data_IF_678447686954
#
_entry.id   IF_678447686954
#
_cell.length_a   1.000
_cell.length_b   1.000
_cell.length_c   1.000
_cell.angle_alpha   90.00
_cell.angle_beta   90.00
_cell.angle_gamma   90.00
#
_symmetry.space_group_name_H-M   'P 1'
#
loop_
_entity.id
_entity.type
_entity.pdbx_description
1 polymer ?
#
# COMPACT_ATOMS: atom_id res chain seq x y z
N UNK A 1 9.15 11.77 -22.83
CA UNK A 1 8.59 10.80 -22.51
C UNK A 1 8.20 11.39 -21.01
N UNK A 2 7.04 10.99 -20.56
CA UNK A 2 6.98 10.89 -19.16
C UNK A 2 8.00 10.17 -18.05
N UNK A 3 8.73 10.78 -17.25
CA UNK A 3 9.47 10.12 -16.25
C UNK A 3 8.73 10.30 -15.20
N UNK A 4 8.51 8.67 -14.49
CA UNK A 4 8.21 9.02 -12.41
C UNK A 4 8.84 8.37 -12.09
N UNK A 5 9.33 9.05 -10.63
CA UNK A 5 10.32 8.81 -9.83
C UNK A 5 9.77 8.41 -8.47
N UNK A 6 9.72 6.64 -8.15
CA UNK A 6 9.34 6.28 -7.36
C UNK A 6 10.37 6.39 -5.87
N UNK A 7 9.74 7.10 -4.88
CA UNK A 7 10.38 7.30 -3.88
C UNK A 7 10.00 5.68 -2.96
N UNK A 8 10.79 4.80 -2.58
CA UNK A 8 11.11 3.65 -1.47
C UNK A 8 11.66 4.22 -0.32
N UNK A 9 10.71 4.38 0.72
CA UNK A 9 11.46 5.59 2.08
C UNK A 9 11.16 3.91 3.15
N UNK A 10 12.76 4.23 3.16
CA UNK A 10 13.60 3.70 4.49
C UNK A 10 13.09 2.16 4.51
N UNK A 11 13.48 1.61 3.25
CA UNK A 11 12.99 -0.12 3.16
C UNK A 11 14.22 -0.89 3.92
N UNK A 12 15.41 -0.31 4.52
CA UNK A 12 15.79 -0.93 5.93
C UNK A 12 15.59 -1.08 7.11
N UNK A 13 14.58 -0.27 7.45
CA UNK A 13 13.65 -0.29 8.73
C UNK A 13 11.94 -0.81 8.63
N UNK A 14 11.38 -0.26 6.97
CA UNK A 14 10.46 -0.32 6.86
C UNK A 14 9.92 -1.22 6.11
N UNK A 15 10.32 -2.43 5.98
CA UNK A 15 10.79 -3.74 5.14
C UNK A 15 10.26 -4.67 4.59
N UNK A 16 9.26 -5.21 6.13
CA UNK A 16 8.92 -6.37 6.51
C UNK A 16 7.93 -6.99 6.13
N UNK A 17 7.62 -8.28 5.31
CA UNK A 17 6.68 -8.80 4.41
C UNK A 17 6.60 -8.53 2.78
N UNK A 18 7.87 -8.12 2.69
CA UNK A 18 7.82 -7.46 0.98
C UNK A 18 7.15 -6.34 0.80
N UNK A 19 6.92 -5.85 1.46
CA UNK A 19 6.25 -4.35 1.19
C UNK A 19 6.76 -3.31 0.58
N UNK A 20 8.28 -3.59 0.31
CA UNK A 20 9.41 -2.73 -1.16
C UNK A 20 8.75 -3.28 -2.17
N UNK A 21 8.16 -4.55 -2.72
CA UNK A 21 7.56 -4.64 -4.21
C UNK A 21 6.39 -3.75 -4.37
N UNK A 22 5.54 -2.80 -3.05
CA UNK A 22 4.38 -2.08 -4.24
C UNK A 22 5.34 -1.05 -5.22
N UNK A 23 6.49 -0.64 -4.46
CA UNK A 23 7.51 0.48 -5.58
C UNK A 23 7.89 -0.48 -6.75
N UNK A 24 8.11 -1.80 -6.88
CA UNK A 24 8.48 -2.55 -7.74
C UNK A 24 7.24 -2.74 -8.80
N UNK A 25 5.44 -2.81 -7.85
CA UNK A 25 4.88 -3.06 -9.09
C UNK A 25 4.45 -1.36 -9.49
N UNK A 26 4.55 -0.53 -9.02
CA UNK A 26 4.24 0.81 -9.44
C UNK A 26 5.16 1.34 -10.58
N UNK A 27 7.09 0.43 -10.40
CA UNK A 27 7.45 0.72 -11.52
C UNK A 27 6.95 0.14 -13.16
N UNK A 28 6.88 -1.32 -12.62
CA UNK A 28 6.81 -2.17 -13.57
C UNK A 28 5.25 -1.62 -14.60
N UNK A 29 4.58 -1.24 -14.08
CA UNK A 29 2.72 -1.32 -14.49
C UNK A 29 3.00 0.37 -15.73
N UNK A 30 3.68 1.15 -14.79
CA UNK A 30 4.32 2.31 -15.44
C UNK A 30 4.92 2.11 -16.84
N UNK A 31 5.87 0.57 -16.95
CA UNK A 31 6.47 0.60 -17.59
C UNK A 31 6.03 -0.12 -18.80
N UNK A 32 4.83 -0.99 -18.77
CA UNK A 32 3.95 -1.68 -19.67
C UNK A 32 3.10 -0.51 -20.26
N UNK A 33 3.21 0.62 -19.40
CA UNK A 33 2.30 1.33 -19.87
C UNK A 33 2.85 2.18 -21.02
N UNK A 34 4.49 2.85 -21.13
CA UNK A 34 5.38 3.19 -21.77
C UNK A 34 5.71 4.64 -20.91
N UNK A 35 5.78 4.09 -20.14
CA UNK A 35 5.97 5.54 -19.05
C UNK A 35 7.30 5.08 -18.60
N UNK A 36 8.15 5.89 -18.77
CA UNK A 36 9.83 5.21 -18.04
C UNK A 36 9.92 5.97 -16.39
N UNK A 37 10.10 4.91 -15.90
CA UNK A 37 9.71 4.62 -13.88
C UNK A 37 10.73 4.33 -13.15
N UNK A 38 11.81 5.32 -12.31
CA UNK A 38 12.29 4.98 -11.46
C UNK A 38 12.39 4.63 -10.13
N UNK A 39 13.34 3.75 -9.49
CA UNK A 39 12.91 3.68 -7.82
C UNK A 39 14.07 4.06 -7.26
N UNK A 40 14.16 5.54 -6.33
CA UNK A 40 14.88 5.92 -5.26
C UNK A 40 14.29 5.34 -4.04
N UNK A 41 15.35 4.50 -3.58
CA UNK A 41 15.56 4.04 -2.64
C UNK A 41 16.16 5.04 -1.35
N UNK A 42 15.52 5.34 -0.24
CA UNK A 42 15.67 6.02 0.68
C UNK A 42 16.32 5.69 2.24
N UNK A 43 17.25 5.11 2.32
CA UNK A 43 17.85 4.69 3.59
C UNK A 43 17.78 5.30 4.93
N UNK A 44 17.60 4.77 5.61
CA UNK A 44 17.57 5.42 7.33
C UNK A 44 18.84 6.49 7.24
N UNK A 45 18.46 7.49 7.70
CA UNK A 45 19.82 8.57 7.71
C UNK A 45 19.92 9.38 6.46
N UNK A 46 19.33 9.12 5.48
CA UNK A 46 19.23 9.86 4.17
C UNK A 46 18.29 10.48 4.26
N UNK A 47 18.07 11.97 3.73
CA UNK A 47 17.18 13.21 3.41
C UNK A 47 15.88 12.51 2.81
N UNK A 48 14.88 12.58 3.20
CA UNK A 48 13.73 12.16 1.92
C UNK A 48 13.30 13.25 1.08
N UNK A 49 13.72 13.38 -0.22
CA UNK A 49 13.29 14.19 -1.17
C UNK A 49 12.06 14.74 -1.83
N UNK A 50 12.14 15.71 -1.67
CA UNK A 50 10.21 16.12 -1.64
C UNK A 50 9.83 16.04 -2.67
N UNK A 51 10.35 15.99 -3.73
CA UNK A 51 9.94 16.25 -5.52
C UNK A 51 10.30 14.80 -5.67
N UNK A 52 10.08 13.88 -5.62
CA UNK A 52 9.74 12.30 -6.23
C UNK A 52 8.19 12.39 -6.36
N UNK A 53 7.64 11.57 -7.23
CA UNK A 53 6.27 11.84 -7.79
C UNK A 53 5.02 10.84 -7.01
N UNK A 54 6.00 9.91 -5.99
CA UNK A 54 4.42 9.00 -5.32
C UNK A 54 6.16 8.29 -4.41
N UNK A 55 5.26 8.24 -3.37
CA UNK A 55 5.85 7.54 -1.70
C UNK A 55 5.73 6.68 -1.48
N UNK A 56 6.53 5.03 -1.49
CA UNK A 56 6.08 3.99 -0.82
C UNK A 56 6.70 3.89 0.35
N UNK A 57 5.89 3.29 1.59
CA UNK A 57 6.16 3.10 3.12
C UNK A 57 5.59 1.69 3.45
N UNK A 58 6.83 0.71 3.77
CA UNK A 58 6.38 -0.55 3.97
C UNK A 58 6.24 -0.80 5.65
N UNK A 59 5.57 -2.14 6.16
CA UNK A 59 5.50 -2.40 7.95
C UNK A 59 7.29 -2.67 7.97
N UNK A 60 6.98 -2.45 9.67
CA UNK A 60 8.15 -2.72 10.56
C UNK A 60 7.75 -3.56 11.62
N UNK A 61 8.69 -3.45 12.71
CA UNK A 61 8.42 -4.08 13.92
C UNK A 61 8.66 -2.69 14.78
N UNK A 62 8.12 -3.19 15.89
CA UNK A 62 7.83 -1.62 16.96
C UNK A 62 9.25 -0.76 17.15
N UNK A 63 10.39 -1.44 17.23
CA UNK A 63 11.63 -0.51 16.97
C UNK A 63 11.88 0.23 15.84
N UNK A 64 11.91 -0.71 14.79
CA UNK A 64 11.45 0.06 13.76
C UNK A 64 10.42 1.37 13.04
N UNK A 65 9.67 1.37 13.96
CA UNK A 65 8.70 2.33 13.71
C UNK A 65 9.15 3.52 14.65
N UNK A 66 9.65 3.11 15.51
CA UNK A 66 9.99 4.38 16.25
C UNK A 66 11.36 4.67 15.82
N UNK A 67 12.29 4.20 15.12
CA UNK A 67 13.19 4.99 14.73
C UNK A 67 13.19 5.83 13.01
N UNK A 68 11.70 5.16 12.60
CA UNK A 68 11.29 5.62 11.29
C UNK A 68 10.29 6.96 11.23
N UNK A 69 9.94 7.02 12.56
CA UNK A 69 8.82 8.15 13.20
C UNK A 69 10.05 9.26 13.45
N UNK A 70 10.88 8.84 14.34
CA UNK A 70 11.84 9.87 14.56
C UNK A 70 12.81 10.56 13.69
N UNK A 71 13.12 9.74 12.41
CA UNK A 71 13.60 10.34 11.22
C UNK A 71 12.80 10.98 10.68
N UNK A 72 12.15 10.25 10.53
CA UNK A 72 11.01 11.03 8.89
C UNK A 72 10.66 12.82 9.62
N UNK A 73 10.20 12.82 11.21
CA UNK A 73 9.69 13.37 11.86
C UNK A 73 10.75 15.05 11.36
N UNK A 74 12.19 14.43 11.96
CA UNK A 74 13.41 15.65 11.68
C UNK A 74 13.65 16.06 11.07
N UNK A 75 13.61 14.88 9.57
CA UNK A 75 13.71 15.26 8.00
C UNK A 75 12.72 16.01 7.16
N UNK A 76 11.33 16.44 7.94
CA UNK A 76 10.51 16.55 6.94
C UNK A 76 9.96 16.83 5.80
N UNK A 77 10.92 16.00 5.12
CA UNK A 77 10.61 16.03 3.08
C UNK A 77 9.18 15.49 3.17
N UNK A 78 9.29 14.53 3.40
CA UNK A 78 7.90 13.29 3.71
C UNK A 78 6.69 14.34 3.65
N UNK A 79 6.14 15.14 4.47
CA UNK A 79 5.83 15.96 5.09
C UNK A 79 5.19 17.08 4.01
N UNK A 80 6.49 17.84 3.89
CA UNK A 80 6.72 18.26 2.39
C UNK A 80 5.74 18.11 0.92
N UNK A 81 6.69 16.92 1.02
CA UNK A 81 5.83 15.88 -0.60
C UNK A 81 4.52 15.66 -0.34
N UNK A 82 3.29 15.57 0.82
CA UNK A 82 2.65 15.40 1.46
C UNK A 82 1.48 16.44 0.94
N UNK A 83 2.50 17.91 1.74
CA UNK A 83 1.30 19.39 1.53
C UNK A 83 1.21 19.28 -0.19
N UNK A 84 2.55 18.90 -1.13
CA UNK A 84 2.81 19.12 -2.22
C UNK A 84 1.86 18.42 -3.14
N UNK A 85 0.69 17.49 -2.55
CA UNK A 85 0.00 16.60 -3.03
C UNK A 85 0.68 15.60 -3.70
N UNK A 86 1.71 15.02 -3.06
CA UNK A 86 2.08 13.88 -3.51
C UNK A 86 1.63 12.99 -3.07
N UNK A 87 1.40 11.59 -4.25
CA UNK A 87 0.53 10.55 -3.41
C UNK A 87 1.26 9.61 -2.96
N UNK A 88 0.82 8.90 -1.72
CA UNK A 88 1.50 8.38 -0.74
C UNK A 88 0.99 6.82 -0.56
N UNK A 89 1.68 5.92 -0.33
CA UNK A 89 1.42 4.39 -0.15
C UNK A 89 1.88 3.93 1.27
N UNK A 90 1.02 3.87 2.26
CA UNK A 90 1.78 3.56 3.57
C UNK A 90 1.16 1.92 3.98
N UNK A 91 1.36 1.06 4.49
CA UNK A 91 1.34 -0.12 5.03
C UNK A 91 2.19 -0.37 6.43
N UNK A 92 0.95 -0.63 6.91
CA UNK A 92 0.65 -1.33 8.48
C UNK A 92 1.45 -0.20 9.04
N UNK A 93 2.74 -0.42 9.45
CA UNK A 93 3.52 0.51 10.29
C UNK A 93 3.44 1.78 9.71
N UNK A 94 3.85 1.99 8.08
CA UNK A 94 3.84 3.44 7.93
C UNK A 94 2.78 3.61 7.77
N UNK A 95 1.41 3.21 8.08
CA UNK A 95 0.14 3.67 8.17
C UNK A 95 0.34 4.10 9.89
N UNK A 96 0.72 3.70 10.40
CA UNK A 96 0.48 4.48 11.94
C UNK A 96 1.73 5.25 12.28
N UNK A 97 2.85 5.26 11.82
CA UNK A 97 4.18 6.46 11.38
C UNK A 97 3.67 7.45 10.81
N UNK A 98 2.73 7.44 10.11
CA UNK A 98 1.91 8.76 9.16
C UNK A 98 0.69 9.07 9.98
N UNK A 99 0.34 8.56 11.14
CA UNK A 99 -0.77 8.62 11.80
C UNK A 99 -0.59 9.85 12.56
N UNK A 100 -1.49 10.35 13.39
CA UNK A 100 -1.09 11.14 15.06
C UNK A 100 0.02 11.14 16.13
N UNK A 101 -0.97 10.05 16.24
CA UNK A 101 0.13 9.24 17.42
C UNK A 101 -0.29 7.39 17.44
N UNK A 102 0.86 6.53 18.05
CA UNK A 102 1.22 4.85 18.32
C UNK A 102 1.32 4.53 19.07
N UNK A 103 1.26 3.34 19.34
CA UNK A 103 1.77 2.72 20.55
C UNK A 103 2.90 1.91 19.76
N UNK A 104 4.30 1.69 20.44
CA UNK A 104 5.14 0.60 19.65
C UNK A 104 5.59 0.27 20.72
N UNK A 105 6.57 -1.06 21.03
CA UNK A 105 7.57 -1.20 22.48
C UNK A 105 6.78 -0.69 23.66
N UNK A 106 5.53 -0.97 23.29
CA UNK A 106 5.05 -0.20 24.94
C UNK A 106 5.30 1.31 25.61
N UNK A 107 5.18 1.78 24.61
CA UNK A 107 5.45 3.54 24.53
C UNK A 107 4.01 3.89 23.50
N UNK A 108 4.28 5.09 23.82
CA UNK A 108 3.32 5.99 22.84
C UNK A 108 4.07 7.03 22.31
N UNK A 109 4.17 6.95 20.71
CA UNK A 109 4.96 7.56 20.10
C UNK A 109 3.95 8.91 19.02
N UNK A 110 4.79 9.99 18.68
CA UNK A 110 4.01 10.50 17.90
C UNK A 110 4.37 10.09 16.33
N UNK A 111 3.25 10.39 15.42
CA UNK A 111 3.60 10.07 13.97
C UNK A 111 3.97 11.26 13.50
N UNK A 112 4.01 11.32 11.99
CA UNK A 112 3.60 12.49 11.06
C UNK A 112 2.56 13.29 10.93
N UNK A 113 1.47 12.83 11.68
CA UNK A 113 -0.01 13.84 11.29
C UNK A 113 -0.41 14.39 9.95
N UNK A 114 -0.04 13.04 8.88
CA UNK A 114 -0.18 13.05 8.02
C UNK A 114 -1.56 12.26 7.60
N UNK A 115 -2.11 11.63 8.43
CA UNK A 115 -3.34 11.11 8.94
C UNK A 115 -3.76 11.01 9.94
N UNK A 116 -4.90 11.71 9.99
CA UNK A 116 -5.65 12.15 10.76
C UNK A 116 -6.79 10.61 12.09
N UNK A 117 -5.42 10.06 12.40
CA UNK A 117 -5.44 8.57 12.94
C UNK A 117 -4.63 8.02 14.16
N UNK A 118 -5.15 7.59 14.77
CA UNK A 118 -4.70 6.83 16.12
C UNK A 118 -4.25 6.23 16.39
N UNK A 119 -3.54 5.29 16.76
CA UNK A 119 -3.33 3.92 17.10
C UNK A 119 -2.91 3.62 18.26
N UNK A 120 -3.41 2.40 18.87
CA UNK A 120 -3.55 1.62 20.25
C UNK A 120 -3.07 0.29 19.86
N UNK A 121 -2.97 -0.36 20.81
CA UNK A 121 -2.46 -2.13 20.34
C UNK A 121 -3.65 -2.99 21.03
N UNK A 122 -3.77 -3.76 20.51
CA UNK A 122 -4.42 -4.56 20.20
C UNK A 122 -4.01 -5.69 21.54
N UNK A 123 -5.27 -6.50 21.73
CA UNK A 123 -4.91 -7.25 23.03
C UNK A 123 -4.60 -9.11 22.27
N UNK A 124 -4.88 -9.00 21.03
CA UNK A 124 -4.15 -10.29 20.31
C UNK A 124 -3.65 -9.93 18.75
N UNK A 125 -2.73 -10.42 18.32
CA UNK A 125 -2.68 -10.39 17.26
C UNK A 125 -3.37 -10.59 15.91
N UNK A 126 -3.30 -9.59 15.27
CA UNK A 126 -4.11 -9.88 13.64
C UNK A 126 -3.67 -10.22 12.75
N UNK A 127 -4.22 -11.82 11.88
CA UNK A 127 -3.33 -12.11 11.20
C UNK A 127 -4.22 -13.00 10.13
N UNK A 128 -4.34 -12.53 8.78
CA UNK A 128 -5.14 -13.70 8.06
C UNK A 128 -5.38 -12.62 7.08
N UNK A 129 -5.98 -13.29 5.93
CA UNK A 129 -6.93 -12.31 4.62
C UNK A 129 -7.70 -11.74 5.40
N UNK A 130 -7.92 -10.32 4.45
CA UNK A 130 -8.34 -9.42 4.22
C UNK A 130 -8.96 -9.40 3.12
N UNK A 131 -10.70 -8.85 3.34
CA UNK A 131 -11.21 -8.74 1.88
C UNK A 131 -12.15 -7.67 2.06
N UNK A 132 -12.16 -6.45 1.56
CA UNK A 132 -12.10 -5.32 1.90
C UNK A 132 -13.01 -4.56 0.55
N UNK A 133 -14.26 -4.32 0.62
CA UNK A 133 -15.38 -3.33 -0.65
C UNK A 133 -14.68 -2.02 -0.06
N UNK A 134 -14.51 -1.15 -1.91
CA UNK A 134 -14.01 -0.09 -1.24
C UNK A 134 -15.25 1.10 -0.91
N UNK A 135 -14.84 1.72 -0.22
CA UNK A 135 -15.24 2.73 1.05
C UNK A 135 -16.25 3.64 -0.04
N UNK A 136 -17.53 4.12 0.01
CA UNK A 136 -18.58 4.99 -0.70
C UNK A 136 -18.39 5.68 0.19
N UNK A 137 -18.35 7.00 -0.19
CA UNK A 137 -19.16 8.21 0.73
C UNK A 137 -21.26 8.10 0.46
N UNK A 138 -21.81 7.62 1.21
CA UNK A 138 -23.58 7.96 1.14
C UNK A 138 -24.14 6.41 0.21
N UNK A 139 -22.97 5.68 0.09
CA UNK A 139 -23.68 4.33 -0.10
C UNK A 139 -24.38 3.84 0.24
N UNK A 140 -25.39 2.79 0.11
CA UNK A 140 -26.18 1.99 1.14
C UNK A 140 -25.90 1.05 1.89
N UNK A 141 -25.30 1.64 3.47
CA UNK A 141 -25.16 1.02 4.34
C UNK A 141 -25.34 1.64 5.38
N UNK A 142 -26.76 1.38 5.91
CA UNK A 142 -27.45 2.35 7.24
C UNK A 142 -26.31 2.72 8.13
N UNK A 143 -26.29 3.89 8.29
CA UNK A 143 -25.32 4.01 9.80
C UNK A 143 -25.49 5.67 9.65
N UNK A 144 -26.80 5.86 10.11
CA UNK A 144 -26.76 7.92 10.60
C UNK A 144 -25.28 7.98 10.87
N UNK A 145 -24.71 8.66 9.85
CA UNK A 145 -23.51 9.53 11.02
C UNK A 145 -22.88 10.05 9.92
N UNK A 146 -23.37 11.05 9.10
CA UNK A 146 -23.22 11.84 7.95
C UNK A 146 -22.86 13.14 8.88
N UNK A 147 -21.34 13.48 9.01
CA UNK A 147 -20.47 14.55 9.10
C UNK A 147 -20.55 14.98 7.67
N UNK A 148 -20.65 15.72 7.15
CA UNK A 148 -20.80 16.69 6.02
C UNK A 148 -19.22 17.18 6.37
N UNK A 149 -18.37 16.37 5.48
CA UNK A 149 -17.13 16.49 5.65
C UNK A 149 -16.69 18.07 5.05
N UNK A 150 -16.21 19.16 6.37
CA UNK A 150 -15.66 19.82 5.49
C UNK A 150 -14.94 20.26 4.46
N UNK A 151 -15.13 20.80 3.29
CA UNK A 151 -14.62 21.24 2.11
C UNK A 151 -13.02 21.69 2.79
N UNK A 152 -11.53 20.62 2.97
CA UNK A 152 -10.58 21.14 3.07
C UNK A 152 -10.46 22.83 3.03
N UNK A 153 -10.32 23.78 3.55
CA UNK A 153 -9.93 25.02 2.82
C UNK A 153 -7.96 25.40 3.30
N UNK A 154 -7.64 24.26 2.27
CA UNK A 154 -6.48 24.07 1.72
C UNK A 154 -6.49 23.74 -0.21
N UNK A 155 -7.47 23.06 -0.71
CA UNK A 155 -7.39 22.57 -2.07
C UNK A 155 -6.98 24.06 -2.46
N UNK A 156 -6.06 24.69 -3.32
CA UNK A 156 -5.36 25.24 -4.42
C UNK A 156 -6.86 25.22 -5.67
N UNK A 157 -7.12 25.48 -6.46
CA UNK A 157 -7.96 25.55 -7.35
C UNK A 157 -7.27 24.71 -8.33
N UNK A 158 -7.45 23.43 -8.67
CA UNK A 158 -6.98 22.53 -9.58
C UNK A 158 -6.58 20.90 -8.87
N UNK A 159 -6.61 20.74 -7.84
CA UNK A 159 -5.70 19.38 -7.41
C UNK A 159 -7.45 18.40 -7.35
N UNK A 160 -7.75 17.56 -7.99
CA UNK A 160 -8.68 16.53 -7.62
C UNK A 160 -8.18 15.92 -6.57
N UNK A 161 -8.94 15.76 -5.31
CA UNK A 161 -8.76 15.01 -4.42
C UNK A 161 -8.68 13.36 -4.51
N UNK A 162 -7.21 12.73 -3.93
CA UNK A 162 -7.00 11.26 -4.16
C UNK A 162 -8.80 10.43 -3.81
N UNK A 163 -9.33 11.49 -2.89
CA UNK A 163 -10.47 10.68 -2.40
C UNK A 163 -11.68 10.75 -4.07
N UNK A 164 -11.54 11.38 -4.63
CA UNK A 164 -12.85 11.46 -5.76
C UNK A 164 -11.99 10.02 -6.99
N UNK A 165 -10.58 9.71 -6.89
CA UNK A 165 -9.63 8.85 -7.54
C UNK A 165 -9.92 7.63 -7.03
N UNK A 166 -10.05 7.33 -5.71
CA UNK A 166 -11.15 6.12 -5.11
C UNK A 166 -12.03 5.69 -5.28
N UNK A 167 -12.76 7.10 -6.06
CA UNK A 167 -14.33 6.08 -6.58
C UNK A 167 -14.29 5.31 -7.50
N UNK A 168 -13.17 5.31 -8.56
CA UNK A 168 -12.71 4.32 -10.00
C UNK A 168 -12.59 3.16 -9.82
N UNK A 169 -12.43 2.76 -8.06
CA UNK A 169 -12.07 1.51 -7.62
C UNK A 169 -13.41 0.89 -7.68
N UNK A 170 -13.69 -0.72 -8.38
CA UNK A 170 -14.76 -1.01 -9.11
C UNK A 170 -14.37 -2.54 -8.28
N UNK A 171 -13.54 -2.95 -7.95
CA UNK A 171 -13.28 -4.52 -7.36
C UNK A 171 -12.78 -3.95 -5.83
N UNK A 172 -13.15 -5.21 -5.22
CA UNK A 172 -12.47 -5.40 -3.78
C UNK A 172 -11.06 -4.96 -3.71
N UNK A 173 -10.99 -4.99 -2.47
CA UNK A 173 -9.23 -4.77 -1.99
C UNK A 173 -8.50 -6.21 -1.38
N UNK A 174 -7.93 -6.18 -1.45
CA UNK A 174 -7.35 -8.31 -0.74
C UNK A 174 -5.88 -7.98 -0.16
N UNK A 175 -5.69 -8.28 0.82
CA UNK A 175 -4.40 -8.71 1.52
C UNK A 175 -4.02 -9.38 2.67
N UNK A 176 -2.91 -9.53 3.21
CA UNK A 176 -2.81 -10.11 4.17
C UNK A 176 -3.01 -9.38 5.48
N UNK A 177 -3.07 -9.08 6.38
CA UNK A 177 -3.31 -8.64 7.76
C UNK A 177 -2.18 -9.41 8.83
N UNK A 178 -0.96 -8.75 9.53
CA UNK A 178 -0.19 -9.22 10.48
C UNK A 178 0.16 -7.89 11.40
N UNK A 179 -0.72 -7.78 12.52
CA UNK A 179 -0.13 -6.41 13.20
C UNK A 179 -0.94 -6.42 14.60
N UNK A 180 -0.66 -5.82 15.56
CA UNK A 180 -0.77 -5.53 16.47
C UNK A 180 -2.01 -4.18 16.65
N UNK A 181 -1.99 -3.50 15.54
CA UNK A 181 -2.60 -2.04 15.88
C UNK A 181 -3.84 -2.08 15.57
N UNK A 182 -5.01 -1.13 16.51
CA UNK A 182 -6.05 -0.82 16.27
C UNK A 182 -6.44 0.79 16.17
N UNK A 183 -6.29 1.28 14.96
CA UNK A 183 -6.47 2.52 14.24
C UNK A 183 -8.00 2.59 14.27
N UNK A 184 -7.95 3.90 14.82
CA UNK A 184 -8.98 5.24 15.04
C UNK A 184 -8.87 6.02 14.11
N UNK A 185 -9.91 6.31 13.02
CA UNK A 185 -9.95 7.83 12.31
C UNK A 185 -10.35 8.75 12.86
N UNK A 186 -10.12 9.85 13.04
CA UNK A 186 -10.66 11.18 13.02
C UNK A 186 -11.82 11.88 12.05
N UNK A 187 -12.37 12.77 12.39
CA UNK A 187 -13.32 13.27 10.98
C UNK A 187 -12.22 13.72 9.85
N UNK A 188 -11.37 14.04 9.67
CA UNK A 188 -10.56 14.50 8.59
C UNK A 188 -9.84 12.77 7.95
N UNK A 189 -9.90 11.83 8.24
CA UNK A 189 -9.75 11.06 7.45
C UNK A 189 -11.01 9.88 7.05
N UNK A 190 -10.63 9.38 5.95
CA UNK A 190 -11.98 8.08 6.10
C UNK A 190 -11.20 6.71 5.91
N UNK A 191 -12.11 5.53 5.62
CA UNK A 191 -11.45 4.83 5.77
C UNK A 191 -11.27 4.20 4.29
N UNK A 192 -10.41 3.32 3.49
CA UNK A 192 -10.07 3.22 2.04
C UNK A 192 -10.93 1.99 1.62
N UNK A 193 -11.89 1.42 2.51
CA UNK A 193 -12.60 -0.22 2.65
C UNK A 193 -13.64 -0.51 3.46
N UNK A 194 -14.17 -1.02 3.31
CA UNK A 194 -15.50 -1.58 4.18
C UNK A 194 -15.62 -3.18 4.28
N UNK A 195 -14.75 -3.83 5.11
CA UNK A 195 -14.53 -5.49 5.58
C UNK A 195 -16.05 -6.28 5.77
N UNK A 196 -15.48 -7.20 4.42
CA UNK A 196 -16.66 -7.89 4.25
C UNK A 196 -16.36 -9.26 5.62
N UNK A 197 -17.12 -9.09 6.10
CA UNK A 197 -17.03 -10.61 7.59
C UNK A 197 -17.33 -11.63 6.90
N UNK A 198 -16.09 -12.60 6.70
CA UNK A 198 -16.38 -14.09 6.90
C UNK A 198 -15.13 -14.24 8.09
N UNK A 199 -15.88 -14.78 8.92
CA UNK A 199 -14.74 -15.82 9.82
C UNK A 199 -14.28 -14.72 10.88
N UNK A 200 -14.58 -14.19 11.75
CA UNK A 200 -14.11 -13.23 13.08
C UNK A 200 -12.91 -12.24 12.77
N UNK A 201 -12.48 -11.99 11.57
CA UNK A 201 -11.30 -11.23 11.38
C UNK A 201 -11.86 -9.41 12.04
N UNK A 202 -11.69 -9.07 12.69
CA UNK A 202 -11.80 -7.32 13.37
C UNK A 202 -11.10 -6.76 12.36
N UNK A 203 -11.87 -5.51 11.41
CA UNK A 203 -11.53 -4.28 10.95
C UNK A 203 -10.04 -4.17 11.97
N UNK A 204 -9.23 -2.87 11.31
CA UNK A 204 -8.34 -2.49 11.99
C UNK A 204 -8.48 -0.94 12.15
N UNK A 205 -9.37 -0.42 11.33
CA UNK A 205 -9.78 0.89 11.61
C UNK A 205 -11.44 1.51 11.92
N UNK A 206 -11.56 1.83 12.86
CA UNK A 206 -13.00 2.41 13.47
C UNK A 206 -12.94 4.47 12.90
N UNK A 207 -14.07 4.31 12.39
CA UNK A 207 -14.56 5.81 11.56
C UNK A 207 -14.87 6.53 12.18
N UNK A 208 -15.29 6.30 13.50
CA UNK A 208 -16.35 7.04 14.44
C UNK A 208 -15.76 7.77 16.01
N UNK A 209 -14.74 7.63 16.35
CA UNK A 209 -13.46 7.82 18.10
C UNK A 209 -14.74 6.95 18.92
N UNK A 210 -15.00 6.17 18.96
CA UNK A 210 -15.22 4.83 19.87
C UNK A 210 -13.32 4.49 20.44
N UNK A 211 -13.47 4.73 21.84
CA UNK A 211 -12.17 4.20 22.27
C UNK A 211 -11.82 2.85 22.10
N UNK A 212 -10.92 1.96 21.50
CA UNK A 212 -10.51 1.26 21.04
C UNK A 212 -10.50 0.27 22.13
N UNK A 213 -10.66 0.51 23.61
CA UNK A 213 -11.48 -0.76 24.46
C UNK A 213 -12.82 -1.42 24.47
N UNK A 214 -13.48 0.00 23.53
CA UNK A 214 -15.28 -1.04 23.82
C UNK A 214 -14.92 -1.89 22.10
N UNK A 215 -14.05 -1.63 21.34
CA UNK A 215 -14.11 -2.56 20.14
C UNK A 215 -13.94 -3.68 20.13
N UNK A 216 -13.34 -4.19 21.48
CA UNK A 216 -12.53 -5.71 21.24
C UNK A 216 -14.09 -6.33 21.86
N UNK A 217 -14.89 -5.80 22.72
CA UNK A 217 -15.85 -6.62 23.51
C UNK A 217 -17.42 -6.39 23.12
N UNK A 218 -18.03 -5.97 21.86
CA UNK A 218 -19.03 -6.50 21.72
C UNK A 218 -18.89 -7.24 20.04
N UNK A 219 -19.53 -8.50 20.36
CA UNK A 219 -19.80 -9.10 19.67
C UNK A 219 -21.22 -9.47 18.61
N UNK A 220 -21.71 -8.06 18.63
CA UNK A 220 -22.81 -7.42 17.97
C UNK A 220 -22.62 -8.05 15.99
N UNK A 221 -22.79 -8.89 15.76
CA UNK A 221 -22.96 -8.98 14.03
C UNK A 221 -23.33 -8.19 13.62
N UNK A 222 -23.53 -7.05 13.58
CA UNK A 222 -23.92 -5.87 13.02
C UNK A 222 -23.29 -4.54 12.67
N UNK A 223 -21.92 -4.74 13.41
CA UNK A 223 -20.94 -3.34 13.17
C UNK A 223 -20.22 -3.42 11.91
N UNK A 224 -20.43 -2.73 11.05
CA UNK A 224 -19.67 -2.20 10.14
C UNK A 224 -17.87 -2.13 10.37
N UNK A 225 -17.34 -3.15 9.93
CA UNK A 225 -15.71 -2.70 10.09
C UNK A 225 -15.02 -2.34 9.10
N UNK A 226 -13.57 -1.34 8.95
CA UNK A 226 -13.28 -0.76 8.01
C UNK A 226 -12.01 -1.08 8.44
N UNK A 227 -11.58 -0.92 6.89
CA UNK A 227 -9.95 -0.98 6.65
C UNK A 227 -9.23 0.41 5.85
N UNK A 228 -8.23 0.07 6.62
CA UNK A 228 -7.31 1.86 5.61
C UNK A 228 -7.40 2.83 6.19
N UNK A 229 -6.96 3.79 5.84
CA UNK A 229 -6.99 5.30 5.90
C UNK A 229 -6.98 5.80 4.75
N UNK A 230 -7.85 7.14 4.18
CA UNK A 230 -7.41 8.05 3.44
C UNK A 230 -7.17 9.53 3.96
N UNK A 231 -6.30 10.09 3.63
CA UNK A 231 -6.34 11.70 3.56
C UNK A 231 -5.14 12.31 2.44
N UNK A 232 -6.37 13.79 2.33
CA UNK A 232 -5.44 14.61 0.94
C UNK A 232 -4.90 13.52 -0.04
N UNK A 233 -3.27 13.45 -0.25
CA UNK A 233 -2.67 12.62 -1.12
C UNK A 233 -2.17 11.55 -0.30
N UNK A 234 -2.66 11.16 1.00
CA UNK A 234 -1.96 9.41 1.84
C UNK A 234 -2.92 8.10 1.32
N UNK A 235 -2.35 6.94 0.77
CA UNK A 235 -3.33 6.11 1.20
C UNK A 235 -2.50 5.10 2.31
N UNK A 236 -3.47 4.42 3.22
CA UNK A 236 -2.69 3.93 4.09
C UNK A 236 -3.63 2.45 4.25
N UNK A 237 -3.38 1.18 4.39
CA UNK A 237 -3.97 -0.30 4.72
C UNK A 237 -3.02 -0.98 5.72
N UNK A 238 -3.54 -1.32 5.87
CA UNK A 238 -2.97 -2.75 6.51
C UNK A 238 -2.98 -4.26 6.20
N UNK A 239 -3.17 -4.14 4.53
CA UNK A 239 -2.51 -5.19 3.86
C UNK A 239 -1.27 -5.11 3.25
N UNK A 240 -0.58 -6.29 3.50
CA UNK A 240 0.75 -6.59 3.29
C UNK A 240 0.18 -7.39 1.53
N UNK A 241 1.73 -7.74 1.12
CA UNK A 241 2.48 -9.13 0.42
C UNK A 241 2.13 -8.66 -0.84
N UNK A 242 2.75 -8.10 -1.67
CA UNK A 242 2.67 -6.21 -1.80
C UNK A 242 1.19 -6.10 -1.89
N UNK A 243 0.83 -5.13 -1.62
CA UNK A 243 -0.79 -4.73 -1.46
C UNK A 243 -1.38 -4.38 -3.28
N UNK A 244 -0.11 -3.87 -3.84
CA UNK A 244 -0.30 -3.47 -5.29
C UNK A 244 -0.44 -4.16 -6.40
N UNK A 245 -0.05 -5.42 -5.69
CA UNK A 245 0.09 -6.76 -6.60
C UNK A 245 -1.42 -7.24 -7.12
N UNK A 246 -1.89 -7.09 -5.89
CA UNK A 246 -3.04 -8.07 -5.71
C UNK A 246 -4.09 -6.67 -5.81
N UNK A 247 -4.04 -5.94 -5.90
CA UNK A 247 -5.33 -4.91 -5.82
C UNK A 247 -4.13 -3.45 -7.08
N UNK A 248 -4.23 -4.16 -8.28
CA UNK A 248 -3.98 -3.63 -9.53
C UNK A 248 -4.55 -2.16 -10.02
N UNK A 249 -5.83 -1.84 -9.72
CA UNK A 249 -6.68 -0.97 -9.87
C UNK A 249 -6.19 0.26 -8.58
N UNK A 250 -5.87 -0.14 -7.49
CA UNK A 250 -5.38 0.56 -6.72
C UNK A 250 -3.90 1.03 -7.72
N UNK A 251 -2.93 0.19 -7.82
CA UNK A 251 -1.88 1.16 -8.44
C UNK A 251 -2.30 1.93 -9.50
N UNK A 252 -3.30 1.73 -10.50
CA UNK A 252 -3.65 2.38 -11.55
C UNK A 252 -3.44 3.94 -11.40
N UNK A 253 -4.80 3.71 -9.79
CA UNK A 253 -4.99 5.25 -9.22
C UNK A 253 -3.84 5.88 -8.74
N UNK A 254 -2.95 5.51 -8.24
CA UNK A 254 -1.63 6.10 -7.52
C UNK A 254 -0.55 6.63 -8.80
N UNK A 255 -0.71 5.68 -9.95
CA UNK A 255 0.11 6.53 -11.51
C UNK A 255 -0.55 7.34 -11.40
N UNK A 256 -2.24 7.52 -12.32
CA UNK A 256 -2.67 8.39 -12.69
C UNK A 256 -2.56 9.89 -12.18
N UNK A 257 -2.65 9.50 -10.23
CA UNK A 257 -2.64 10.69 -9.42
C UNK A 257 -1.23 11.33 -9.80
N UNK A 258 -0.24 10.15 -9.39
CA UNK A 258 1.89 10.72 -9.81
C UNK A 258 1.92 11.46 -10.89
N UNK A 259 0.74 11.15 -12.32
CA UNK A 259 0.97 11.93 -13.50
C UNK A 259 0.40 13.08 -13.98
N UNK A 260 -0.96 13.40 -12.57
CA UNK A 260 -1.81 14.55 -12.64
C UNK A 260 -2.72 14.18 -13.67
N UNK A 261 -3.30 13.00 -13.85
CA UNK A 261 -4.36 12.52 -15.02
C UNK A 261 -5.32 11.74 -14.16
N UNK A 262 -6.12 11.20 -15.32
CA UNK A 262 -7.40 9.98 -14.46
C UNK A 262 -7.00 8.84 -15.15
N UNK A 263 -7.44 7.21 -14.12
CA UNK A 263 -7.24 6.20 -14.59
C UNK A 263 -7.85 6.02 -16.01
N UNK A 264 -8.75 6.28 -16.54
CA UNK A 264 -9.20 6.12 -18.04
C UNK A 264 -8.33 6.90 -18.74
N UNK A 265 -7.46 7.91 -18.47
CA UNK A 265 -6.70 8.37 -19.15
C UNK A 265 -5.10 7.68 -19.48
N UNK A 266 -4.86 6.84 -18.50
CA UNK A 266 -3.58 6.13 -18.63
C UNK A 266 -2.97 5.43 -20.18
N UNK A 267 -2.37 5.50 -20.47
CA UNK A 267 -2.38 4.56 -21.87
C UNK A 267 -2.58 3.07 -21.45
N UNK A 268 -2.56 2.49 -22.16
CA UNK A 268 -3.34 1.04 -21.99
C UNK A 268 -2.28 0.31 -21.77
N UNK A 269 -2.35 -0.85 -20.95
CA UNK A 269 -1.31 -1.97 -20.56
C UNK A 269 -0.80 -2.72 -22.01
N UNK A 270 0.71 -2.73 -22.41
CA UNK A 270 1.37 -3.46 -23.13
C UNK A 270 1.53 -2.34 -24.08
N UNK A 271 1.22 -1.28 -23.92
CA UNK A 271 2.23 -0.06 -25.03
C UNK A 271 3.66 0.13 -24.74
N UNK A 272 4.31 -0.21 -23.72
CA UNK A 272 5.52 -0.53 -23.60
C UNK A 272 6.27 -1.48 -24.57
N UNK A 273 7.37 -1.21 -25.35
CA UNK A 273 7.62 -2.32 -25.54
C UNK A 273 9.00 -3.59 -24.60
N UNK A 274 8.40 -4.81 -24.68
CA UNK A 274 9.38 -6.00 -23.77
C UNK A 274 10.90 -5.47 -23.94
N UNK A 275 11.61 -5.03 -25.41
CA UNK A 275 12.87 -4.77 -25.84
C UNK A 275 13.65 -4.06 -24.64
N UNK A 276 12.95 -3.16 -23.69
CA UNK A 276 13.56 -2.26 -22.81
C UNK A 276 14.11 -3.30 -21.41
N UNK A 277 13.46 -4.23 -21.63
CA UNK A 277 13.64 -5.62 -20.15
C UNK A 277 14.98 -6.30 -20.15
N UNK A 278 16.12 -6.39 -21.26
CA UNK A 278 16.52 -7.16 -21.60
C UNK A 278 17.95 -6.46 -21.05
N UNK A 279 18.25 -5.16 -20.29
CA UNK A 279 18.91 -4.14 -19.89
C UNK A 279 19.27 -4.17 -18.09
N UNK A 280 18.52 -5.29 -17.44
CA UNK A 280 18.45 -5.14 -16.65
C UNK A 280 19.81 -6.39 -15.95
N UNK A 281 21.17 -6.22 -15.85
CA UNK A 281 22.21 -6.96 -14.95
C UNK A 281 21.95 -7.40 -13.47
N UNK A 282 21.78 -8.31 -13.13
CA UNK A 282 21.58 -9.49 -12.09
C UNK A 282 22.16 -8.88 -10.77
N UNK A 283 21.77 -7.73 -10.29
CA UNK A 283 22.59 -7.26 -9.42
C UNK A 283 23.03 -8.17 -8.44
N UNK A 284 24.38 -8.26 -7.80
CA UNK A 284 24.74 -9.02 -6.71
C UNK A 284 23.67 -8.89 -5.88
N UNK A 285 23.43 -10.36 -5.42
CA UNK A 285 22.34 -10.35 -4.17
C UNK A 285 23.82 -10.66 -3.26
N UNK A 286 24.00 -10.00 -2.45
CA UNK A 286 24.87 -10.31 -1.57
C UNK A 286 24.23 -11.29 -0.44
N UNK A 287 25.36 -12.44 -0.54
CA UNK A 287 25.15 -13.47 0.82
C UNK A 287 25.24 -13.54 1.76
N UNK A 288 24.46 -13.26 2.57
CA UNK A 288 24.48 -13.05 4.10
C UNK A 288 24.27 -14.74 4.38
N UNK A 289 25.28 -15.19 4.93
CA UNK A 289 25.27 -16.32 5.38
C UNK A 289 24.97 -16.61 6.64
N UNK A 290 24.10 -17.24 6.35
CA UNK A 290 23.43 -18.36 7.90
C UNK A 290 23.47 -19.35 7.70
N UNK A 291 24.30 -20.13 8.72
CA UNK A 291 24.73 -21.54 7.91
C UNK A 291 23.44 -22.16 9.06
N UNK A 292 22.87 -23.46 8.57
CA UNK A 292 22.67 -24.76 9.38
C UNK A 292 22.76 -26.32 8.34
N UNK A 293 23.49 -26.61 8.75
CA UNK A 293 23.71 -28.29 8.38
C UNK A 293 22.43 -29.16 8.19
N UNK A 294 22.11 -29.40 7.27
CA UNK A 294 21.50 -31.00 7.38
C UNK A 294 21.76 -31.58 5.50
N UNK A 295 22.16 -32.72 5.73
CA UNK A 295 22.67 -33.77 4.73
C UNK A 295 21.42 -34.10 3.84
N UNK A 296 21.18 -34.72 2.58
CA UNK A 296 21.00 -35.78 1.85
C UNK A 296 20.42 -35.82 0.29
N UNK A 297 20.96 -36.43 -0.18
CA UNK A 297 20.35 -37.37 -1.33
C UNK A 297 19.89 -36.57 -2.42
N UNK A 298 20.02 -36.22 -3.48
CA UNK A 298 20.28 -37.15 -4.92
C UNK A 298 19.05 -37.54 -5.62
N UNK A 299 19.16 -36.75 -6.98
CA UNK A 299 18.83 -37.01 -8.16
C UNK A 299 19.18 -36.43 -9.32
N UNK A 300 19.92 -36.49 -10.15
CA UNK A 300 19.67 -35.69 -11.65
C UNK A 300 18.10 -36.18 -11.89
N UNK A 301 18.45 -35.17 -12.95
CA UNK A 301 17.28 -35.27 -14.27
C UNK A 301 18.02 -34.21 -15.22
N UNK A 302 18.47 -34.11 -16.67
CA UNK A 302 18.69 -34.09 -17.64
C UNK A 302 17.35 -33.09 -18.15
N UNK A 303 17.07 -32.01 -18.59
CA UNK A 303 15.91 -31.77 -19.48
C UNK A 303 16.28 -30.74 -20.31
N UNK A 304 17.03 -30.97 -21.77
CA UNK A 304 17.25 -30.38 -23.11
C UNK A 304 16.55 -28.87 -22.71
N UNK A 305 17.41 -27.96 -23.58
CA UNK A 305 16.88 -26.67 -23.79
C UNK A 305 16.82 -27.01 -25.42
N UNK A 306 15.25 -26.58 -25.27
CA UNK A 306 14.23 -26.45 -26.74
C UNK A 306 14.47 -24.84 -26.78
N UNK A 307 15.09 -24.79 -28.31
CA UNK A 307 15.12 -23.49 -29.05
C UNK A 307 13.97 -23.55 -29.48
N UNK A 308 13.28 -22.22 -29.23
CA UNK A 308 12.56 -21.98 -30.31
C UNK A 308 10.16 -21.72 -29.73
N UNK A 309 10.72 -20.42 -28.94
CA UNK A 309 9.14 -19.53 -28.98
C UNK A 309 9.46 -18.33 -29.15
N UNK A 310 9.12 -17.09 -29.70
CA UNK A 310 8.79 -16.16 -30.26
C UNK A 310 8.49 -15.59 -28.73
N UNK A 311 8.95 -14.60 -27.78
CA UNK A 311 8.84 -13.67 -27.17
C UNK A 311 7.40 -13.33 -27.06
N UNK A 312 6.60 -13.40 -26.43
CA UNK A 312 5.09 -12.98 -26.63
C UNK A 312 4.83 -11.83 -26.65
N UNK A 313 4.01 -11.24 -27.51
CA UNK A 313 4.13 -9.60 -27.63
C UNK A 313 3.57 -8.99 -26.10
N UNK A 314 4.20 -7.23 -26.08
CA UNK A 314 4.02 -6.94 -24.49
C UNK A 314 2.42 -6.76 -24.45
N UNK A 315 1.62 -6.76 -25.39
CA UNK A 315 0.45 -6.72 -24.99
C UNK A 315 -0.09 -8.76 -24.43
N UNK A 316 0.38 -9.48 -25.00
CA UNK A 316 -0.05 -11.05 -24.83
C UNK A 316 0.74 -11.20 -23.08
N UNK A 317 1.96 -10.78 -23.12
CA UNK A 317 2.22 -10.71 -22.04
C UNK A 317 1.39 -9.88 -20.82
N UNK A 318 0.87 -8.62 -20.97
CA UNK A 318 0.04 -7.76 -19.73
C UNK A 318 -1.16 -8.83 -19.56
N UNK A 319 -1.66 -8.87 -20.81
CA UNK A 319 -2.75 -10.15 -20.68
C UNK A 319 -2.99 -11.18 -19.94
N UNK A 320 -2.12 -11.91 -19.89
CA UNK A 320 -1.21 -13.12 -19.01
C UNK A 320 -1.37 -12.81 -17.59
N UNK A 321 -0.25 -11.67 -17.81
CA UNK A 321 -0.34 -11.43 -16.09
C UNK A 321 -1.45 -10.85 -15.18
N UNK A 322 -2.42 -10.18 -16.05
CA UNK A 322 -3.38 -9.85 -15.74
C UNK A 322 -4.91 -11.07 -15.40
N UNK A 323 -4.53 -11.88 -15.94
CA UNK A 323 -5.11 -12.87 -15.80
C UNK A 323 -5.04 -13.98 -14.66
N UNK A 324 -3.39 -14.39 -14.49
CA UNK A 324 -3.07 -14.95 -13.64
C UNK A 324 -3.43 -13.78 -12.27
N UNK A 325 -3.28 -12.52 -11.70
CA UNK A 325 -3.44 -11.65 -10.88
C UNK A 325 -5.01 -12.12 -10.62
N UNK A 326 -5.67 -12.21 -11.53
CA UNK A 326 -7.47 -11.87 -11.54
C UNK A 326 -8.18 -13.74 -10.80
N UNK A 327 -7.10 -14.46 -11.50
CA UNK A 327 -7.25 -15.95 -10.96
C UNK A 327 -6.87 -16.07 -9.70
N UNK A 328 -5.81 -15.78 -9.50
CA UNK A 328 -5.33 -15.80 -7.63
C UNK A 328 -5.94 -14.88 -6.78
N UNK A 329 -7.12 -13.91 -7.77
CA UNK A 329 -7.49 -12.95 -7.08
C UNK A 329 -9.30 -14.29 -6.74
N UNK A 330 -9.36 -14.79 -7.60
CA UNK A 330 -11.10 -15.70 -7.28
C UNK A 330 -10.56 -16.66 -6.54
N UNK A 331 -9.65 -17.20 -6.59
CA UNK A 331 -9.58 -18.47 -5.71
C UNK A 331 -9.39 -18.18 -4.22
N UNK A 332 -8.65 -16.52 -3.83
CA UNK A 332 -8.63 -16.52 -2.65
C UNK A 332 -10.11 -15.51 -1.98
N UNK A 333 -10.90 -15.42 -3.03
CA UNK A 333 -12.00 -14.73 -2.38
C UNK A 333 -13.01 -15.70 -2.92
N UNK A 334 -13.08 -17.18 -3.54
CA UNK A 334 -13.88 -18.24 -2.86
C UNK A 334 -14.14 -18.48 -1.75
#
# INVERSE_FOLDING_TARGET
MAELNIGLVLPDVLGTYGDDGNALVLRQRARLRGITAEIHTIRYGEAVPETLDIYTLGGGEDVAQLLAAEHLRADGGLVRAADSGRPMLAICAGLQVLGETFHAGGKLAEGLGLLDATTSQLGERMIGELHSEPYRPGGNGGGAGAGAGGANAGDGAGAQSLAADLNELTEPLTGFANHMGATILGPDARPLGILRARGGMVGNTDAHGVEAADVVVNNSEEQQRYEGAVQGSVIATYMHGPALARNPQLADVLLARALGTTVAELPELGAGSIAEFEGVPAGDAGAGSAGADSAGAGAGADAGVGTGAGSPDGREFAAQLTAEVEQLRRERLG
#
